data_IF_259400897451
#
_entry.id   IF_259400897451
#
_cell.length_a   1.000
_cell.length_b   1.000
_cell.length_c   1.000
_cell.angle_alpha   90.00
_cell.angle_beta   90.00
_cell.angle_gamma   90.00
#
_symmetry.space_group_name_H-M   'P 1'
#
loop_
_entity.id
_entity.type
_entity.pdbx_description
1 polymer ?
#
# COMPACT_ATOMS: atom_id res chain seq x y z
N UNK A 1 -5.47 -0.05 -21.53
CA UNK A 1 -4.93 -0.87 -20.06
C UNK A 1 -5.19 -0.53 -18.67
N UNK A 2 -6.44 -0.70 -18.03
CA UNK A 2 -6.90 -0.14 -16.95
C UNK A 2 -6.57 -1.40 -15.83
N UNK A 3 -5.42 -0.75 -15.04
CA UNK A 3 -4.76 -1.53 -14.28
C UNK A 3 -5.35 -2.45 -12.97
N UNK A 4 -6.17 -0.76 -12.39
CA UNK A 4 -7.08 -1.67 -11.47
C UNK A 4 -8.47 -0.91 -11.02
N UNK A 5 -9.32 -0.35 -12.13
CA UNK A 5 -10.48 -0.19 -12.38
C UNK A 5 -10.86 1.16 -11.98
N UNK A 6 -12.21 0.67 -11.19
CA UNK A 6 -12.73 1.45 -9.57
C UNK A 6 -11.59 1.81 -8.84
N UNK A 7 -10.13 0.94 -8.74
CA UNK A 7 -9.36 1.53 -7.88
C UNK A 7 -8.59 2.34 -8.29
N UNK A 8 -8.15 3.31 -9.20
CA UNK A 8 -7.63 4.39 -9.87
C UNK A 8 -8.67 5.57 -9.45
N UNK A 9 -9.93 5.38 -9.58
CA UNK A 9 -11.02 6.46 -9.17
C UNK A 9 -10.90 6.80 -7.82
N UNK A 10 -10.62 5.43 -6.81
CA UNK A 10 -11.18 5.88 -5.35
C UNK A 10 -9.18 6.66 -5.21
N UNK A 11 -8.66 5.89 -6.12
CA UNK A 11 -7.64 6.76 -5.76
C UNK A 11 -7.58 8.09 -5.91
N UNK A 12 -7.66 8.83 -7.08
CA UNK A 12 -8.24 10.05 -7.23
C UNK A 12 -8.66 10.56 -6.39
N UNK A 13 -9.67 10.31 -6.07
CA UNK A 13 -10.36 10.75 -4.67
C UNK A 13 -9.67 11.25 -3.35
N UNK A 14 -8.90 10.15 -3.39
CA UNK A 14 -8.10 10.31 -2.07
C UNK A 14 -6.84 11.40 -2.11
N UNK A 15 -6.33 11.04 -3.41
CA UNK A 15 -5.21 12.18 -3.70
C UNK A 15 -5.54 13.76 -3.49
N UNK A 16 -7.03 13.58 -4.14
CA UNK A 16 -7.36 15.39 -4.47
C UNK A 16 -7.74 15.71 -2.83
N UNK A 17 -8.51 14.81 -2.25
CA UNK A 17 -8.79 15.19 -0.73
C UNK A 17 -7.79 15.69 0.01
N UNK A 18 -6.67 15.01 0.03
CA UNK A 18 -5.63 14.95 0.49
C UNK A 18 -4.30 15.84 -0.08
N UNK A 19 -4.24 16.58 -1.24
CA UNK A 19 -3.32 16.99 -2.17
C UNK A 19 -2.25 17.82 -1.03
N UNK A 20 -2.56 18.89 0.20
CA UNK A 20 -1.43 19.19 1.12
C UNK A 20 -0.06 17.69 1.49
N UNK A 21 -0.51 16.57 1.40
CA UNK A 21 0.20 15.39 1.66
C UNK A 21 0.97 15.03 0.36
N UNK A 22 0.56 15.31 -0.45
CA UNK A 22 1.43 14.85 -1.65
C UNK A 22 1.87 15.99 -3.10
N UNK A 23 1.29 16.98 -3.18
CA UNK A 23 1.91 17.98 -3.94
C UNK A 23 3.02 18.32 -3.58
N UNK A 24 4.15 18.42 -4.25
CA UNK A 24 6.17 18.60 -3.88
C UNK A 24 6.02 17.98 -2.57
N UNK A 25 5.84 16.62 -2.53
CA UNK A 25 6.06 15.43 -1.01
C UNK A 25 6.94 14.37 -1.57
N UNK A 26 7.74 13.80 -0.84
CA UNK A 26 8.39 12.37 -0.77
C UNK A 26 7.37 11.50 -0.62
N UNK A 27 6.93 10.79 -1.46
CA UNK A 27 6.21 9.31 -1.81
C UNK A 27 7.10 8.53 -2.19
N UNK A 28 7.00 7.31 -0.99
CA UNK A 28 7.02 6.48 -1.19
C UNK A 28 6.11 5.44 -1.88
N UNK A 29 6.48 4.54 -2.79
CA UNK A 29 5.57 3.85 -3.60
C UNK A 29 5.85 2.01 -3.36
N UNK A 30 5.12 1.29 -2.39
CA UNK A 30 5.69 0.09 -2.39
C UNK A 30 4.68 -0.94 -3.18
N UNK A 31 5.41 -1.87 -3.58
CA UNK A 31 5.17 -2.62 -4.13
C UNK A 31 4.72 -2.66 -5.90
N UNK A 32 5.70 -1.75 -6.59
CA UNK A 32 5.31 -1.25 -7.93
C UNK A 32 6.23 -1.81 -9.03
N UNK A 33 5.56 -3.26 -9.62
CA UNK A 33 6.54 -3.95 -10.27
C UNK A 33 7.04 -2.73 -12.22
N UNK A 34 5.72 -2.23 -12.37
CA UNK A 34 5.99 -1.04 -13.37
C UNK A 34 5.40 0.10 -12.81
N UNK A 35 6.49 1.41 -12.98
CA UNK A 35 6.37 2.76 -12.42
C UNK A 35 5.02 3.24 -12.96
N UNK A 36 3.70 2.59 -12.80
CA UNK A 36 2.35 3.33 -12.83
C UNK A 36 1.77 4.18 -12.03
N UNK A 37 1.72 3.98 -10.29
CA UNK A 37 1.33 4.78 -10.12
C UNK A 37 2.27 6.21 -9.67
N UNK A 38 3.57 5.82 -10.04
CA UNK A 38 4.89 6.58 -9.20
C UNK A 38 4.21 8.12 -11.13
N UNK A 39 3.90 7.65 -12.00
CA UNK A 39 3.35 8.33 -12.74
C UNK A 39 2.13 9.13 -12.60
N UNK A 40 1.26 8.73 -11.96
CA UNK A 40 -0.06 9.20 -11.13
C UNK A 40 0.73 10.25 -10.33
N UNK A 41 1.56 10.02 -9.37
CA UNK A 41 2.10 10.58 -8.36
C UNK A 41 3.00 12.11 -8.87
N UNK A 42 3.65 11.56 -9.99
CA UNK A 42 4.39 12.60 -10.91
C UNK A 42 3.23 13.80 -11.09
N UNK A 43 2.40 13.53 -11.83
CA UNK A 43 1.18 14.08 -12.07
C UNK A 43 0.57 15.28 -11.42
N UNK A 44 0.27 14.59 -9.92
CA UNK A 44 -0.16 15.55 -8.93
C UNK A 44 1.30 16.09 -8.24
N UNK A 45 2.61 16.14 -8.80
CA UNK A 45 3.50 17.13 -8.69
C UNK A 45 4.57 16.77 -7.21
N UNK A 46 4.19 15.47 -7.21
CA UNK A 46 4.67 14.64 -5.72
C UNK A 46 6.23 14.17 -6.66
N UNK A 47 6.87 13.60 -5.71
CA UNK A 47 8.17 12.95 -5.66
C UNK A 47 8.48 11.68 -5.38
N UNK A 48 8.06 10.94 -6.24
CA UNK A 48 7.79 9.42 -6.07
C UNK A 48 9.17 8.57 -6.11
N UNK A 49 9.18 7.91 -4.87
CA UNK A 49 10.62 6.41 -4.75
C UNK A 49 9.41 5.22 -4.77
N UNK A 50 10.28 4.45 -5.80
CA UNK A 50 9.48 3.04 -5.87
C UNK A 50 10.35 1.81 -4.71
N UNK A 51 10.29 1.27 -3.72
CA UNK A 51 10.61 0.31 -3.09
C UNK A 51 9.75 -0.99 -3.68
N UNK A 52 10.70 -1.78 -3.69
CA UNK A 52 10.26 -3.03 -4.61
C UNK A 52 10.84 -4.44 -3.78
N UNK A 53 10.42 -5.50 -3.83
CA UNK A 53 10.99 -6.16 -3.48
C UNK A 53 12.13 -7.05 -4.71
N UNK A 54 11.97 -7.06 -6.00
CA UNK A 54 12.38 -6.89 -6.81
C UNK A 54 12.82 -5.88 -7.46
N UNK A 55 14.45 -6.02 -8.06
CA UNK A 55 14.84 -4.78 -9.05
C UNK A 55 14.41 -4.52 -10.22
N UNK A 56 13.60 -3.18 -10.20
CA UNK A 56 12.51 -3.01 -11.48
C UNK A 56 13.22 -1.99 -12.14
N UNK A 57 13.34 -2.12 -13.37
CA UNK A 57 14.04 -0.90 -14.37
C UNK A 57 12.89 0.27 -14.61
N UNK A 58 13.69 1.40 -14.66
CA UNK A 58 13.37 2.86 -15.03
C UNK A 58 13.98 3.93 -15.16
N UNK A 59 14.30 4.09 -16.23
CA UNK A 59 15.24 5.31 -16.43
C UNK A 59 14.80 7.00 -16.50
N UNK A 60 13.35 7.28 -15.93
CA UNK A 60 13.12 8.50 -16.16
C UNK A 60 13.49 8.76 -14.42
N UNK A 61 14.57 10.48 -14.58
CA UNK A 61 14.84 10.61 -13.81
C UNK A 61 14.56 10.94 -12.65
N UNK A 62 12.94 11.51 -12.50
CA UNK A 62 12.11 11.94 -11.72
C UNK A 62 11.63 10.64 -10.66
N UNK A 63 12.07 9.79 -11.04
CA UNK A 63 12.09 8.19 -9.97
C UNK A 63 12.80 7.30 -9.75
N UNK A 64 13.02 7.51 -8.19
CA UNK A 64 14.13 6.75 -7.35
C UNK A 64 13.35 5.65 -7.23
N UNK A 65 14.55 4.37 -8.03
CA UNK A 65 13.66 2.78 -7.65
C UNK A 65 14.82 1.90 -6.50
N UNK A 66 14.25 1.67 -5.62
CA UNK A 66 15.13 1.40 -4.76
C UNK A 66 14.59 0.16 -4.41
N UNK A 67 15.69 -1.47 -3.85
CA UNK A 67 14.74 -2.48 -3.40
C UNK A 67 14.94 -2.21 -1.97
N UNK A 68 14.21 -3.32 -1.44
CA UNK A 68 13.78 -3.62 0.16
C UNK A 68 15.15 -3.54 1.15
N UNK A 69 15.80 -4.24 0.66
CA UNK A 69 17.63 -3.97 0.50
C UNK A 69 18.30 -2.77 0.53
N UNK A 70 18.12 -2.44 -0.13
CA UNK A 70 18.93 -0.76 -0.77
C UNK A 70 18.07 0.40 0.12
N UNK A 71 16.81 0.27 0.68
CA UNK A 71 16.47 1.07 1.45
C UNK A 71 16.78 0.68 2.81
N UNK A 72 16.72 -0.66 3.30
CA UNK A 72 16.91 -1.29 4.58
C UNK A 72 18.46 -0.40 4.92
N UNK A 73 19.51 -0.71 3.57
CA UNK A 73 20.78 -0.34 4.12
C UNK A 73 20.99 1.16 4.39
N UNK A 74 20.20 1.80 3.90
CA UNK A 74 20.00 3.66 3.94
C UNK A 74 18.59 4.13 4.40
N UNK A 75 17.82 3.75 5.47
CA UNK A 75 16.65 4.12 5.86
C UNK A 75 16.29 5.90 6.06
N UNK A 76 15.12 6.25 5.43
CA UNK A 76 14.69 7.31 5.67
C UNK A 76 13.14 7.74 5.64
N UNK A 77 12.83 8.59 6.03
CA UNK A 77 10.88 8.83 6.18
C UNK A 77 10.82 9.31 5.06
N UNK A 78 9.65 9.69 4.66
CA UNK A 78 8.54 10.10 3.53
C UNK A 78 7.21 10.76 4.00
N UNK A 79 6.93 12.01 3.23
CA UNK A 79 5.97 12.66 3.74
C UNK A 79 4.50 11.95 3.34
N UNK A 80 4.67 10.90 2.55
CA UNK A 80 3.13 9.99 2.51
C UNK A 80 3.60 8.44 1.70
N UNK A 81 3.14 7.38 2.00
CA UNK A 81 3.51 5.98 0.92
C UNK A 81 2.00 6.24 0.83
N UNK A 82 2.50 5.33 -0.09
CA UNK A 82 1.16 4.66 -1.18
C UNK A 82 1.64 3.43 -1.66
N UNK A 83 0.64 2.04 -1.37
CA UNK A 83 0.71 1.05 -1.94
C UNK A 83 -0.72 0.10 -2.28
N UNK A 84 -0.44 -0.01 -3.52
CA UNK A 84 -1.93 -0.61 -4.07
C UNK A 84 -1.00 -2.09 -4.57
N UNK A 85 -2.56 -2.77 -3.96
CA UNK A 85 -2.13 -4.49 -4.59
C UNK A 85 -0.96 -4.81 -4.43
N UNK A 86 -0.49 -4.41 -3.03
CA UNK A 86 1.01 -5.36 -2.67
C UNK A 86 1.03 -6.11 -1.54
N UNK A 87 0.58 -5.27 -0.24
CA UNK A 87 1.24 -6.11 0.83
C UNK A 87 0.39 -7.38 0.65
N UNK A 88 -0.93 -7.63 0.32
CA UNK A 88 -1.84 -8.77 0.08
C UNK A 88 -0.70 -10.37 -0.41
N UNK A 89 0.78 -10.03 -1.05
CA UNK A 89 1.19 -10.79 -1.59
C UNK A 89 2.32 -11.29 -0.18
N UNK A 90 2.69 -10.45 0.47
CA UNK A 90 4.06 -10.86 1.62
C UNK A 90 3.92 -11.93 2.44
N UNK A 91 4.76 -12.49 2.03
CA UNK A 91 5.21 -14.30 2.93
C UNK A 91 4.25 -15.42 2.09
N UNK A 92 3.76 -15.02 0.69
CA UNK A 92 3.23 -16.25 0.06
C UNK A 92 4.17 -16.60 -0.73
N UNK A 93 5.48 -16.68 -0.42
CA UNK A 93 6.75 -16.90 -1.39
C UNK A 93 6.57 -16.53 -3.16
N UNK A 94 5.62 -15.63 -3.26
CA UNK A 94 5.02 -15.88 -4.59
C UNK A 94 6.36 -15.24 -5.76
N UNK A 95 6.98 -14.30 -5.11
CA UNK A 95 8.11 -13.45 -5.74
C UNK A 95 9.73 -14.04 -5.00
N UNK A 96 9.84 -14.70 -4.61
CA UNK A 96 11.28 -15.67 -4.16
C UNK A 96 11.20 -14.95 -2.30
N UNK A 97 9.91 -14.71 -2.09
CA UNK A 97 10.31 -14.38 -0.72
C UNK A 97 10.11 -15.29 0.32
N UNK A 98 10.76 -15.34 1.64
CA UNK A 98 10.99 -16.13 2.66
C UNK A 98 9.03 -16.13 2.66
N UNK A 99 8.67 -17.78 2.98
CA UNK A 99 7.19 -18.16 3.85
C UNK A 99 7.11 -17.21 4.81
N UNK A 100 5.84 -16.91 5.00
CA UNK A 100 5.86 -15.85 6.39
C UNK A 100 4.37 -15.60 6.48
N UNK A 101 3.97 -16.65 7.22
CA UNK A 101 2.10 -16.35 7.47
C UNK A 101 1.69 -14.75 7.96
N UNK A 102 2.64 -13.88 8.62
CA UNK A 102 2.15 -12.82 9.16
C UNK A 102 2.85 -11.60 8.24
N UNK A 103 3.70 -12.08 7.22
CA UNK A 103 4.56 -11.04 5.98
C UNK A 103 3.99 -9.90 5.76
N UNK A 104 2.49 -9.36 5.41
CA UNK A 104 2.00 -8.50 5.28
C UNK A 104 1.44 -7.65 6.30
N UNK A 105 1.38 -8.18 7.94
CA UNK A 105 1.37 -7.40 9.16
C UNK A 105 2.44 -7.15 9.77
N UNK A 106 4.04 -7.36 9.37
CA UNK A 106 5.15 -6.64 10.01
C UNK A 106 5.74 -5.95 8.58
N UNK A 107 5.10 -6.00 7.25
CA UNK A 107 5.07 -4.98 6.52
C UNK A 107 4.56 -3.88 6.86
N UNK A 108 2.84 -3.90 7.16
CA UNK A 108 2.44 -2.75 7.86
C UNK A 108 3.50 -2.32 8.66
N UNK A 109 3.51 -3.11 10.05
CA UNK A 109 4.38 -2.52 10.90
C UNK A 109 5.50 -1.65 10.29
N UNK A 110 6.28 -2.20 9.58
CA UNK A 110 7.28 -1.53 9.21
C UNK A 110 7.35 -0.78 8.73
N UNK A 111 6.09 -0.18 7.49
CA UNK A 111 5.61 1.24 6.94
C UNK A 111 5.53 2.18 8.03
N UNK A 112 5.25 2.20 8.98
CA UNK A 112 4.89 3.42 10.35
C UNK A 112 6.15 3.84 10.27
N UNK A 113 7.00 3.32 10.94
CA UNK A 113 8.57 3.70 10.98
C UNK A 113 9.18 4.93 9.70
N UNK A 114 8.30 4.31 7.69
CA UNK A 114 8.47 5.02 6.75
C UNK A 114 8.36 6.15 6.76
N UNK A 115 7.12 6.97 7.83
CA UNK A 115 6.40 7.89 7.41
C UNK A 115 7.16 8.75 8.47
N UNK A 116 7.27 10.13 7.79
CA UNK A 116 7.74 11.24 9.11
C UNK A 116 6.28 11.63 9.32
N UNK A 117 6.63 12.27 10.56
CA UNK A 117 5.48 13.30 11.26
C UNK A 117 4.46 13.86 10.92
N UNK A 118 3.35 13.55 11.01
CA UNK A 118 1.68 13.52 9.89
C UNK A 118 1.96 12.80 8.75
N UNK A 119 2.87 11.89 8.09
CA UNK A 119 3.00 11.20 7.35
C UNK A 119 1.82 10.25 7.51
N UNK A 120 0.94 10.09 5.93
CA UNK A 120 -0.05 9.24 5.36
C UNK A 120 -0.07 8.46 5.05
N UNK A 121 -0.68 6.89 5.10
CA UNK A 121 -0.46 5.75 3.83
C UNK A 121 -1.88 5.93 3.05
N UNK A 122 -1.55 5.77 1.86
CA UNK A 122 -2.71 5.51 1.16
C UNK A 122 -2.60 3.52 0.83
N UNK A 123 -3.50 3.00 1.17
CA UNK A 123 -3.68 1.57 1.08
C UNK A 123 -4.68 1.18 -0.01
N UNK A 124 -4.30 0.16 -0.76
CA UNK A 124 -5.70 -0.51 -1.57
C UNK A 124 -5.10 -1.93 -1.65
N UNK A 125 -5.82 -2.99 -0.99
CA UNK A 125 -5.86 -4.02 -0.70
C UNK A 125 -6.65 -4.83 -1.13
N UNK A 126 -6.88 -6.28 -1.86
CA UNK A 126 -8.24 -6.99 -1.96
C UNK A 126 -8.81 -7.17 -0.30
N UNK A 127 -10.52 -6.46 -0.55
CA UNK A 127 -11.20 -6.47 0.56
C UNK A 127 -12.57 -7.30 0.15
N UNK A 128 -13.29 -8.46 0.83
CA UNK A 128 -13.98 -9.11 0.64
C UNK A 128 -13.98 -10.29 2.11
N UNK A 129 -14.48 -11.59 1.40
CA UNK A 129 -14.66 -12.58 2.59
C UNK A 129 -13.37 -13.12 3.11
N UNK A 130 -12.79 -12.93 3.98
CA UNK A 130 -11.79 -13.35 4.68
C UNK A 130 -10.82 -14.75 3.42
N UNK A 131 -10.52 -14.67 3.23
CA UNK A 131 -9.83 -15.57 2.23
C UNK A 131 -8.12 -15.59 2.29
N UNK A 132 -7.38 -16.88 2.11
CA UNK A 132 -6.09 -17.29 1.30
C UNK A 132 -6.27 -17.90 0.15
N UNK A 133 -6.00 -17.00 -1.39
CA UNK A 133 -5.78 -17.73 -2.30
C UNK A 133 -3.91 -18.19 -2.28
N UNK A 134 -3.50 -19.50 -2.15
CA UNK A 134 -2.37 -19.80 -1.77
C UNK A 134 -1.20 -19.57 -2.82
N UNK A 135 -0.58 -19.09 -2.41
CA UNK A 135 1.26 -18.76 -3.30
C UNK A 135 0.52 -17.18 -4.12
N UNK A 136 -0.69 -16.64 -4.41
CA UNK A 136 -1.56 -15.90 -5.31
C UNK A 136 -1.34 -14.10 -3.80
N UNK A 137 -2.44 -14.26 -3.40
CA UNK A 137 -2.68 -13.04 -2.23
C UNK A 137 -3.53 -13.30 -1.19
N UNK A 138 -3.46 -12.53 -0.36
CA UNK A 138 -4.89 -12.69 0.61
C UNK A 138 -6.07 -11.85 0.07
N UNK A 139 -7.27 -12.42 0.34
CA UNK A 139 -8.36 -11.44 0.69
C UNK A 139 -8.74 -10.90 1.78
N UNK A 140 -8.55 -9.67 2.28
CA UNK A 140 -9.00 -9.02 3.81
C UNK A 140 -10.11 -8.95 3.85
N UNK A 141 -10.90 -9.93 5.07
CA UNK A 141 -12.25 -9.82 5.51
C UNK A 141 -12.55 -9.07 6.90
N UNK A 142 -13.32 -9.49 7.31
CA UNK A 142 -13.50 -8.67 8.98
C UNK A 142 -12.68 -9.07 9.59
N UNK A 143 -12.22 -10.72 9.79
CA UNK A 143 -10.68 -10.57 10.66
C UNK A 143 -9.62 -9.94 10.59
N UNK A 144 -9.04 -10.18 9.15
CA UNK A 144 -7.68 -10.42 8.61
C UNK A 144 -7.44 -8.78 8.45
N UNK A 145 -8.24 -8.04 7.78
CA UNK A 145 -8.51 -6.46 7.67
C UNK A 145 -8.23 -5.70 9.13
N UNK A 146 -8.80 -5.71 9.91
CA UNK A 146 -8.95 -5.36 11.49
C UNK A 146 -7.84 -5.82 11.84
N UNK A 147 -6.79 -6.95 11.47
CA UNK A 147 -5.08 -7.42 12.26
C UNK A 147 -4.43 -6.69 11.22
N UNK A 148 -4.27 -6.30 9.80
CA UNK A 148 -3.69 -5.69 8.83
C UNK A 148 -3.80 -3.79 9.37
N UNK A 149 -4.62 -3.34 9.89
CA UNK A 149 -4.68 -2.26 10.09
C UNK A 149 -5.15 -2.01 11.77
N UNK A 150 -4.20 -2.86 12.24
CA UNK A 150 -3.37 -3.16 13.48
C UNK A 150 -2.41 -1.90 13.80
N UNK A 151 -2.95 -1.17 15.11
CA UNK A 151 -1.82 0.51 15.13
C UNK A 151 -1.97 1.13 14.21
N UNK A 152 -2.97 1.52 13.15
CA UNK A 152 -3.49 2.42 12.47
C UNK A 152 -4.14 2.94 12.53
N UNK A 153 -4.62 4.03 12.65
CA UNK A 153 -6.00 5.45 12.62
C UNK A 153 -6.60 4.87 10.83
N UNK A 154 -7.38 5.02 10.76
CA UNK A 154 -8.50 5.12 9.71
C UNK A 154 -8.69 6.38 9.35
N UNK A 155 -8.49 7.14 8.54
CA UNK A 155 -8.51 8.59 9.01
C UNK A 155 -10.07 8.61 7.51
N UNK A 156 -9.83 8.30 6.92
CA UNK A 156 -11.12 7.83 5.28
C UNK A 156 -10.93 6.71 5.17
N UNK A 157 -11.87 6.18 3.55
CA UNK A 157 -11.81 5.14 2.89
C UNK A 157 -12.68 5.75 1.64
N UNK A 158 -12.26 5.34 0.48
CA UNK A 158 -12.59 5.54 -1.13
C UNK A 158 -12.87 4.07 -1.55
N UNK A 159 -14.57 3.96 -1.71
CA UNK A 159 -15.32 2.34 -2.25
C UNK A 159 -14.98 1.25 -1.13
N UNK A 160 -15.16 1.89 -0.08
CA UNK A 160 -15.54 0.73 1.14
C UNK A 160 -16.27 0.59 1.44
N UNK A 161 -16.97 -0.40 1.30
CA UNK A 161 -18.46 -0.76 2.09
C UNK A 161 -18.63 -2.22 2.61
N UNK A 162 -18.99 -2.27 4.14
CA UNK A 162 -18.91 -3.59 4.85
C UNK A 162 -19.47 -4.44 4.75
N UNK A 163 -20.76 -4.41 3.76
CA UNK A 163 -21.02 -5.38 2.79
C UNK A 163 -20.23 -6.33 2.02
N UNK A 164 -19.24 -5.82 1.63
CA UNK A 164 -17.85 -6.51 0.79
C UNK A 164 -17.64 -7.84 1.88
N UNK A 165 -17.71 -7.87 3.29
CA UNK A 165 -17.58 -9.02 4.41
C UNK A 165 -18.26 -10.38 3.91
N UNK A 166 -19.25 -10.09 3.19
CA UNK A 166 -20.38 -10.76 2.83
C UNK A 166 -20.55 -11.46 1.32
N UNK A 167 -19.61 -10.93 0.41
CA UNK A 167 -19.21 -11.69 -0.86
C UNK A 167 -19.00 -13.23 -1.04
N UNK A 168 -18.65 -13.97 -1.62
CA UNK A 168 -18.16 -15.28 -2.07
C UNK A 168 -16.76 -15.24 -1.07
N UNK A 169 -16.30 -16.40 -0.74
CA UNK A 169 -14.71 -16.33 -0.47
C UNK A 169 -13.87 -16.69 -1.49
N UNK A 170 -12.87 -15.56 -1.14
CA UNK A 170 -11.81 -15.98 -2.69
C UNK A 170 -12.71 -14.97 -4.12
N UNK A 171 -13.80 -15.02 -4.50
CA UNK A 171 -14.45 -14.16 -5.19
C UNK A 171 -14.61 -12.67 -4.94
N UNK A 172 -15.27 -12.16 -5.62
CA UNK A 172 -16.29 -10.84 -5.66
C UNK A 172 -15.25 -9.88 -4.84
N UNK A 173 -14.30 -9.94 -4.33
CA UNK A 173 -13.44 -8.56 -3.41
C UNK A 173 -12.98 -7.90 -4.88
N UNK A 174 -12.93 -6.24 -4.21
CA UNK A 174 -12.58 -5.42 -4.87
C UNK A 174 -11.67 -4.49 -3.76
N UNK A 175 -10.78 -3.70 -4.19
CA UNK A 175 -9.40 -2.74 -3.57
C UNK A 175 -10.17 -1.35 -3.33
N UNK A 176 -10.59 -1.05 -2.16
CA UNK A 176 -10.90 0.43 -2.35
C UNK A 176 -9.60 0.84 -1.08
N UNK A 177 -9.92 2.26 -1.50
CA UNK A 177 -8.34 3.36 -1.09
C UNK A 177 -8.74 3.56 0.60
N UNK A 178 -8.16 3.34 1.44
CA UNK A 178 -7.47 3.38 3.09
C UNK A 178 -6.34 4.45 2.87
N UNK A 179 -7.03 5.57 3.71
CA UNK A 179 -6.25 6.47 4.27
C UNK A 179 -5.91 6.22 5.38
N UNK A 180 -4.52 6.14 5.90
CA UNK A 180 -4.21 5.57 7.23
C UNK A 180 -3.09 6.55 8.18
N UNK A 181 -3.41 6.78 9.31
CA UNK A 181 -2.60 7.76 9.89
C UNK A 181 -1.91 6.37 10.99
N UNK A 182 -0.33 6.62 11.62
CA UNK A 182 0.27 5.64 12.63
C UNK A 182 -0.62 6.17 13.81
N UNK A 183 -1.12 5.60 15.00
CA UNK A 183 -1.58 5.88 15.95
C UNK A 183 -0.66 6.59 16.65
N UNK A 184 -0.81 7.36 17.10
CA UNK A 184 0.10 7.61 18.47
C UNK A 184 -0.08 7.41 19.28
N UNK A 185 0.86 6.54 20.22
CA UNK A 185 1.10 5.61 20.80
C UNK A 185 0.91 4.17 20.54
N UNK A 186 2.46 3.74 20.01
CA UNK A 186 2.83 2.13 20.41
C UNK A 186 4.11 2.37 21.29
N UNK A 187 4.58 3.36 21.73
CA UNK A 187 5.57 2.61 22.31
C UNK A 187 5.62 1.23 23.18
N UNK A 188 5.92 0.18 22.42
CA UNK A 188 5.86 -0.79 22.73
C UNK A 188 7.97 -1.24 22.14
#
# INVERSE_FOLDING_TARGET
MKYYGLTDLYLYEALDKYLPHVVGRKVAVLGSEIPWYESILLAYGAHPTTIEYNKIECSYPGIEVLTVDEFDANPRTFDAVLSISSFEHDGLGRYGDPLNPIGDLQAMAKTKKMLSTDGLLFLAVPVGKDCLVWNLHRVYGNIRLKMLLQGWQVIDSFGFDPQDFEKEACEGYHQPVFVLKPNQNAQD
#
